data_IF_473562939742
#
_entry.id   IF_473562939742
#
_cell.length_a   1.000
_cell.length_b   1.000
_cell.length_c   1.000
_cell.angle_alpha   90.00
_cell.angle_beta   90.00
_cell.angle_gamma   90.00
#
_symmetry.space_group_name_H-M   'P 1'
#
loop_
_entity.id
_entity.type
_entity.pdbx_description
1 polymer ?
#
# COMPACT_ATOMS: atom_id res chain seq x y z
N UNK A 1 -16.95 2.14 -12.82
CA UNK A 1 -17.08 1.40 -11.56
C UNK A 1 -15.08 0.64 -11.03
N UNK A 2 -14.72 0.03 -11.88
CA UNK A 2 -13.52 -0.54 -11.65
C UNK A 2 -12.15 0.63 -11.39
N UNK A 3 -12.29 1.87 -11.99
CA UNK A 3 -11.73 2.84 -11.58
C UNK A 3 -11.68 3.16 -10.37
N UNK A 4 -13.10 4.11 -9.82
CA UNK A 4 -13.18 4.09 -8.50
C UNK A 4 -12.49 3.24 -7.56
N UNK A 5 -12.96 1.88 -7.59
CA UNK A 5 -12.29 0.89 -6.57
C UNK A 5 -10.63 1.21 -6.72
N UNK A 6 -10.16 1.12 -8.05
CA UNK A 6 -8.71 1.21 -7.83
C UNK A 6 -8.11 2.78 -7.21
N UNK A 7 -9.11 3.70 -7.73
CA UNK A 7 -8.77 4.64 -6.85
C UNK A 7 -8.52 4.84 -5.20
N UNK A 8 -9.28 4.01 -4.73
CA UNK A 8 -9.81 4.02 -3.23
C UNK A 8 -8.70 3.12 -2.71
N UNK A 9 -8.32 2.14 -3.50
CA UNK A 9 -7.07 1.35 -3.47
C UNK A 9 -5.47 1.95 -3.13
N UNK A 10 -5.43 2.85 -4.60
CA UNK A 10 -4.22 3.90 -4.27
C UNK A 10 -4.27 4.75 -3.53
N UNK A 11 -5.55 4.87 -3.23
CA UNK A 11 -5.06 6.04 -1.57
C UNK A 11 -5.10 5.16 -0.26
N UNK A 12 -5.12 4.05 -0.08
CA UNK A 12 -4.94 3.46 0.76
C UNK A 12 -3.50 2.90 0.71
N UNK A 13 -2.85 2.21 -0.72
CA UNK A 13 -1.80 1.93 -0.40
C UNK A 13 -0.79 3.69 0.16
N UNK A 14 -1.16 4.72 0.10
CA UNK A 14 -0.28 6.05 -0.61
C UNK A 14 -0.46 6.55 1.19
N UNK A 15 -1.46 6.01 2.09
CA UNK A 15 -1.65 6.43 3.34
C UNK A 15 -0.94 5.55 4.29
N UNK A 16 -0.78 3.78 3.76
CA UNK A 16 0.04 2.75 4.64
C UNK A 16 1.68 3.18 3.94
N UNK A 17 2.02 3.70 2.99
CA UNK A 17 3.50 3.61 2.59
C UNK A 17 3.76 5.03 3.56
N UNK A 18 2.94 5.93 3.49
CA UNK A 18 3.32 7.32 4.58
C UNK A 18 3.68 6.75 5.77
N UNK A 19 2.63 5.94 6.21
CA UNK A 19 2.48 5.27 7.65
C UNK A 19 3.82 4.54 7.81
N UNK A 20 4.58 3.87 6.68
CA UNK A 20 5.48 2.86 6.71
C UNK A 20 6.94 3.53 6.66
N UNK A 21 6.67 4.83 6.18
CA UNK A 21 7.98 5.51 6.30
C UNK A 21 8.14 6.21 7.55
N UNK A 22 6.76 7.09 8.14
CA UNK A 22 7.14 7.57 9.45
C UNK A 22 7.23 6.32 10.27
N UNK A 23 7.26 4.91 10.60
CA UNK A 23 7.83 3.95 11.18
C UNK A 23 9.07 4.11 11.08
N UNK A 24 9.80 4.23 9.94
CA UNK A 24 11.30 3.82 9.73
C UNK A 24 11.68 4.93 10.02
N UNK A 25 11.20 6.68 9.83
CA UNK A 25 12.02 7.70 10.33
C UNK A 25 11.87 7.92 11.69
N UNK A 26 11.15 7.90 12.24
CA UNK A 26 10.76 8.65 13.45
C UNK A 26 10.40 7.56 14.55
N UNK A 27 10.10 6.15 14.64
CA UNK A 27 10.07 4.66 15.66
C UNK A 27 11.26 4.13 15.35
N UNK A 28 12.42 4.57 14.44
CA UNK A 28 13.55 3.49 14.19
C UNK A 28 13.24 2.27 13.89
N UNK A 29 12.48 1.96 13.69
CA UNK A 29 11.48 0.36 13.54
C UNK A 29 11.58 0.10 12.00
N UNK A 30 12.69 0.13 11.78
CA UNK A 30 13.42 -0.60 10.53
C UNK A 30 12.73 -1.61 9.76
N UNK A 31 12.53 -2.69 10.44
CA UNK A 31 11.89 -3.76 9.84
C UNK A 31 10.44 -3.43 9.69
N UNK A 32 9.64 -3.27 10.65
CA UNK A 32 8.16 -3.08 10.54
C UNK A 32 8.07 -2.23 9.46
N UNK A 33 8.51 -0.63 8.78
CA UNK A 33 8.39 -0.02 8.18
C UNK A 33 8.64 -0.89 6.91
N UNK A 34 9.40 -1.72 6.79
CA UNK A 34 10.16 -1.90 5.37
C UNK A 34 8.72 -3.35 5.28
N UNK A 35 8.60 -4.10 6.21
CA UNK A 35 7.57 -4.86 5.70
C UNK A 35 6.13 -4.30 5.64
N UNK A 36 5.82 -3.46 6.49
CA UNK A 36 4.40 -2.34 5.80
C UNK A 36 4.85 -2.00 4.40
N UNK A 37 5.47 -1.64 4.25
CA UNK A 37 5.64 -1.09 2.65
C UNK A 37 5.42 -2.34 1.47
N UNK A 38 6.06 -3.05 1.84
CA UNK A 38 6.45 -4.38 1.07
C UNK A 38 4.67 -5.24 0.84
N UNK A 39 4.17 -4.76 2.07
CA UNK A 39 2.61 -5.23 2.37
C UNK A 39 1.65 -4.21 1.59
N UNK A 40 1.96 -3.09 1.44
CA UNK A 40 0.77 -2.07 1.24
C UNK A 40 0.98 -2.06 -0.76
N UNK A 41 2.83 -2.32 -1.09
CA UNK A 41 2.82 -2.60 -2.51
C UNK A 41 1.93 -4.01 -3.04
N UNK A 42 1.88 -5.07 -2.73
CA UNK A 42 1.65 -6.55 -2.81
C UNK A 42 -0.23 -6.38 -2.93
N UNK A 43 -0.66 -5.57 -1.71
CA UNK A 43 -2.01 -5.74 -1.28
C UNK A 43 -2.43 -4.58 -2.17
N UNK A 44 -1.56 -3.80 -3.09
CA UNK A 44 -2.37 -2.85 -4.36
C UNK A 44 -1.99 -3.57 -5.59
N UNK A 45 -1.26 -3.90 -5.92
CA UNK A 45 -0.71 -5.24 -7.18
C UNK A 45 -1.87 -6.18 -6.89
N UNK A 46 -1.89 -6.71 -6.30
CA UNK A 46 -2.88 -8.09 -6.36
C UNK A 46 -4.18 -7.96 -7.19
N UNK A 47 -5.09 -6.89 -5.61
CA UNK A 47 -6.07 -7.20 -6.15
C UNK A 47 -6.40 -5.63 -7.20
N UNK A 48 -5.07 -4.91 -7.54
CA UNK A 48 -5.47 -4.55 -9.03
C UNK A 48 -5.18 -4.96 -10.15
N UNK A 49 -4.47 -6.08 -10.53
CA UNK A 49 -4.55 -7.36 -11.35
C UNK A 49 -5.58 -7.76 -11.40
N UNK A 50 -6.39 -8.46 -10.15
CA UNK A 50 -7.50 -9.64 -10.37
C UNK A 50 -8.97 -8.36 -11.04
N UNK A 51 -8.78 -6.90 -10.76
CA UNK A 51 -9.95 -5.86 -10.87
C UNK A 51 -9.45 -5.77 -12.24
N UNK A 52 -8.86 -5.85 -13.00
CA UNK A 52 -8.57 -5.44 -14.60
C UNK A 52 -8.22 -7.03 -15.43
N UNK A 53 -7.97 -7.83 -14.71
CA UNK A 53 -7.98 -8.98 -16.03
C UNK A 53 -9.56 -9.62 -15.74
N UNK A 54 -10.10 -8.88 -14.87
CA UNK A 54 -11.93 -9.48 -15.41
C UNK A 54 -12.57 -8.08 -15.95
#
# INVERSE_FOLDING_TARGET
>A
MKFLLFLFMLGSCFYTCTYGLNLLKRHNNKLGGIAILILAILGTFIPGFVLFSR
#
